data_IF_336945568621
#
_entry.id   IF_336945568621
#
_cell.length_a   1.000
_cell.length_b   1.000
_cell.length_c   1.000
_cell.angle_alpha   90.00
_cell.angle_beta   90.00
_cell.angle_gamma   90.00
#
_symmetry.space_group_name_H-M   'P 1'
#
loop_
_entity.id
_entity.type
_entity.pdbx_description
1 polymer ?
#
# COMPACT_ATOMS: atom_id res chain seq x y z
N UNK A 1 0.06 23.15 -5.54
CA UNK A 1 1.27 23.28 -6.69
C UNK A 1 1.30 22.33 -7.32
N UNK A 2 1.15 23.25 -8.83
CA UNK A 2 1.34 22.70 -10.11
C UNK A 2 2.40 21.13 -10.44
N UNK A 3 3.78 21.79 -9.86
CA UNK A 3 4.46 20.46 -9.93
C UNK A 3 4.82 19.55 -8.89
N UNK A 4 4.23 19.53 -7.49
CA UNK A 4 4.19 18.29 -6.90
C UNK A 4 2.89 17.62 -7.32
N UNK A 5 1.77 18.02 -7.93
CA UNK A 5 0.69 17.18 -8.27
C UNK A 5 0.86 16.34 -9.40
N UNK A 6 1.84 16.73 -10.41
CA UNK A 6 2.40 15.97 -11.27
C UNK A 6 3.64 14.47 -11.35
N UNK A 7 4.25 14.81 -9.87
CA UNK A 7 5.56 14.01 -9.46
C UNK A 7 4.57 13.41 -8.69
N UNK A 8 3.58 13.51 -8.01
CA UNK A 8 2.97 12.37 -7.03
C UNK A 8 1.68 11.56 -7.75
N UNK A 9 1.51 12.08 -9.28
CA UNK A 9 1.12 11.15 -10.21
C UNK A 9 2.10 10.01 -10.94
N UNK A 10 3.03 10.63 -11.35
CA UNK A 10 4.04 9.03 -11.69
C UNK A 10 4.52 8.59 -10.34
N UNK A 11 4.58 9.20 -9.22
CA UNK A 11 5.19 8.08 -8.02
C UNK A 11 3.65 7.23 -7.62
N UNK A 12 2.89 8.05 -7.69
CA UNK A 12 1.34 6.87 -7.75
C UNK A 12 1.34 5.82 -9.19
N UNK A 13 1.71 6.59 -9.83
CA UNK A 13 1.38 5.19 -11.04
C UNK A 13 2.52 3.93 -10.87
N UNK A 14 4.14 4.56 -10.61
CA UNK A 14 4.89 3.41 -10.00
C UNK A 14 4.98 2.81 -9.15
N UNK A 15 4.46 3.27 -7.90
CA UNK A 15 3.82 2.31 -6.92
C UNK A 15 2.72 1.24 -7.11
N UNK A 16 2.06 1.96 -8.56
CA UNK A 16 0.59 0.66 -8.74
C UNK A 16 1.63 -0.19 -9.96
N UNK A 17 2.78 -0.11 -10.32
CA UNK A 17 3.29 -0.95 -10.85
C UNK A 17 4.12 -2.03 -10.18
N UNK A 18 5.23 -1.72 -9.09
CA UNK A 18 5.50 -2.34 -8.09
C UNK A 18 4.40 -3.30 -7.08
N UNK A 19 3.08 -2.95 -7.32
CA UNK A 19 2.06 -3.80 -6.54
C UNK A 19 1.74 -4.87 -7.39
N UNK A 20 1.21 -4.49 -8.94
CA UNK A 20 0.88 -5.49 -9.49
C UNK A 20 2.09 -6.54 -9.46
N UNK A 21 3.40 -6.18 -9.97
CA UNK A 21 4.71 -7.05 -9.85
C UNK A 21 4.84 -7.97 -8.50
N UNK A 22 4.34 -7.52 -7.32
CA UNK A 22 4.54 -8.34 -6.54
C UNK A 22 3.35 -9.16 -6.26
N UNK A 23 1.99 -9.02 -6.42
CA UNK A 23 1.00 -9.95 -7.39
C UNK A 23 1.15 -10.47 -7.93
N UNK A 24 1.63 -11.00 -9.03
CA UNK A 24 2.34 -11.38 -10.16
C UNK A 24 3.65 -12.86 -9.95
N UNK A 25 4.47 -11.75 -8.79
CA UNK A 25 5.12 -13.01 -8.75
C UNK A 25 4.29 -13.92 -7.28
N UNK A 26 3.78 -13.46 -6.45
CA UNK A 26 2.48 -14.39 -5.40
C UNK A 26 1.77 -14.98 -6.06
N UNK A 27 1.47 -14.90 -7.69
CA UNK A 27 0.72 -15.88 -8.08
C UNK A 27 1.46 -17.18 -8.57
N UNK A 28 2.73 -16.76 -9.15
CA UNK A 28 3.67 -18.01 -9.49
C UNK A 28 4.33 -18.54 -8.11
N UNK A 29 4.22 -18.51 -7.15
CA UNK A 29 4.40 -18.90 -5.75
C UNK A 29 3.76 -20.93 -5.82
N UNK A 30 4.54 -21.99 -5.21
CA UNK A 30 3.97 -22.97 -5.31
C UNK A 30 3.62 -23.11 -3.88
N UNK A 31 4.15 -22.68 -3.40
CA UNK A 31 3.50 -22.76 -1.69
C UNK A 31 2.79 -21.13 -1.14
N UNK A 32 1.71 -20.56 -1.43
CA UNK A 32 1.10 -19.66 -1.27
C UNK A 32 1.03 -19.90 0.71
N UNK A 33 0.30 -18.61 1.19
CA UNK A 33 0.01 -18.75 2.57
C UNK A 33 -1.14 -18.74 2.64
N UNK A 34 -1.99 -18.97 3.81
CA UNK A 34 -3.61 -19.41 3.25
C UNK A 34 -4.07 -18.16 3.16
N UNK A 35 -5.55 -17.20 2.90
CA UNK A 35 -6.09 -16.68 2.72
C UNK A 35 -6.43 -15.93 3.90
N UNK A 36 -6.71 -16.18 5.05
CA UNK A 36 -6.61 -15.83 6.44
C UNK A 36 -5.38 -15.34 6.60
N UNK A 37 -4.15 -16.03 6.49
CA UNK A 37 -2.90 -15.20 6.93
C UNK A 37 -2.41 -13.80 5.51
N UNK A 38 -2.97 -14.07 4.86
CA UNK A 38 -2.84 -12.82 3.42
C UNK A 38 -3.63 -11.97 4.03
N UNK A 39 -5.39 -12.08 4.38
CA UNK A 39 -6.16 -10.94 4.82
C UNK A 39 -5.65 -10.53 6.49
N UNK A 40 -5.32 -10.69 6.96
CA UNK A 40 -4.57 -10.42 8.60
C UNK A 40 -3.37 -9.80 8.21
N UNK A 41 -2.46 -10.15 7.12
CA UNK A 41 -1.37 -9.01 7.44
C UNK A 41 -2.01 -7.24 6.09
N UNK A 42 -2.46 -7.66 5.12
CA UNK A 42 -3.35 -6.66 4.51
C UNK A 42 -4.59 -5.52 5.48
N UNK A 43 -4.94 -6.46 6.52
CA UNK A 43 -5.99 -5.78 7.43
C UNK A 43 -4.93 -4.64 8.51
N UNK A 44 -4.21 -5.55 9.09
CA UNK A 44 -3.26 -4.63 9.99
C UNK A 44 -2.43 -3.83 8.91
N UNK A 45 -1.97 -3.77 7.92
CA UNK A 45 -1.56 -2.77 7.06
C UNK A 45 -2.04 -1.27 7.13
N UNK A 46 -3.48 -2.23 6.74
CA UNK A 46 -5.00 -0.68 6.98
C UNK A 46 -5.19 -0.36 8.30
N UNK A 47 -5.57 -1.08 8.83
CA UNK A 47 -5.23 -0.11 10.25
C UNK A 47 -4.20 0.81 10.76
N UNK A 48 -2.79 0.55 10.33
CA UNK A 48 -1.84 1.28 10.73
C UNK A 48 -2.26 2.43 9.69
N UNK A 49 -2.60 2.31 8.30
CA UNK A 49 -2.08 3.50 7.72
C UNK A 49 -3.64 4.55 7.73
N UNK A 50 -4.73 4.10 8.31
CA UNK A 50 -6.02 4.64 8.61
C UNK A 50 -5.67 5.25 10.12
N UNK A 51 -4.79 4.46 10.63
CA UNK A 51 -4.25 5.40 12.00
C UNK A 51 -3.30 7.05 11.53
N UNK A 52 -2.45 6.34 10.77
CA UNK A 52 -1.85 8.02 10.04
C UNK A 52 -2.67 8.86 9.44
N UNK A 53 -3.49 8.45 8.78
CA UNK A 53 -4.47 9.16 8.11
C UNK A 53 -5.22 9.82 8.84
N UNK A 54 -6.08 9.36 9.77
CA UNK A 54 -7.01 9.88 10.22
C UNK A 54 -6.97 10.51 11.36
N UNK A 55 -5.60 10.11 12.24
CA UNK A 55 -5.25 10.57 13.71
C UNK A 55 -3.73 11.48 13.48
N UNK A 56 -2.42 11.18 12.28
CA UNK A 56 -1.47 10.98 12.88
C UNK A 56 -1.13 12.98 12.25
N UNK A 57 -2.01 12.70 11.37
CA UNK A 57 -2.01 14.48 10.87
C UNK A 57 -2.59 15.70 11.57
N UNK A 58 -2.59 15.61 13.15
CA UNK A 58 -2.85 16.54 14.38
C UNK A 58 -2.35 16.32 15.73
N UNK A 59 -0.74 16.29 15.01
CA UNK A 59 0.57 16.12 16.61
C UNK A 59 1.06 16.90 15.67
N UNK A 60 1.22 18.19 15.01
CA UNK A 60 2.21 19.32 14.92
C UNK A 60 1.24 20.87 15.38
N UNK A 61 0.42 20.74 16.31
CA UNK A 61 0.09 21.70 17.34
C UNK A 61 0.93 22.28 18.48
#
# INVERSE_FOLDING_TARGET
MSGLTFSNEFISRDEGLHYDFACLLYLLLRKKLSEGRVREIVCDAVEIEREFVCRGQGMMG
#
